data_IF_510562448809
#
_entry.id   IF_510562448809
#
_cell.length_a   1.000
_cell.length_b   1.000
_cell.length_c   1.000
_cell.angle_alpha   90.00
_cell.angle_beta   90.00
_cell.angle_gamma   90.00
#
_symmetry.space_group_name_H-M   'P 1'
#
loop_
_entity.id
_entity.type
_entity.pdbx_description
1 polymer ?
#
# COMPACT_ATOMS: atom_id res chain seq x y z
N UNK A 1 -45.57 12.40 25.84
CA UNK A 1 -44.33 11.85 25.47
C UNK A 1 -43.57 12.61 25.02
N UNK A 2 -42.23 12.48 25.25
CA UNK A 2 -41.38 13.70 25.37
C UNK A 2 -40.24 13.00 24.11
N UNK A 3 -40.28 13.81 22.75
CA UNK A 3 -39.67 13.60 21.14
C UNK A 3 -38.05 13.87 21.54
N UNK A 4 -37.25 12.49 21.77
CA UNK A 4 -36.10 13.05 21.75
C UNK A 4 -35.34 13.16 20.75
N UNK A 5 -34.57 14.53 20.30
CA UNK A 5 -33.65 14.70 19.12
C UNK A 5 -32.85 13.83 18.61
N UNK A 6 -32.05 13.49 17.56
CA UNK A 6 -31.02 13.07 18.09
C UNK A 6 -30.11 13.27 17.90
N UNK A 7 -28.68 12.61 18.01
CA UNK A 7 -27.35 13.43 18.51
C UNK A 7 -26.81 13.94 17.15
N UNK A 8 -26.22 15.38 17.13
CA UNK A 8 -25.98 16.16 16.42
C UNK A 8 -24.79 15.14 16.21
N UNK A 9 -24.64 15.14 14.23
CA UNK A 9 -23.35 14.74 13.44
C UNK A 9 -22.09 15.62 14.05
N UNK A 10 -21.26 15.16 14.35
CA UNK A 10 -20.05 15.92 14.66
C UNK A 10 -19.02 16.62 13.20
N UNK A 11 -19.12 17.97 13.43
CA UNK A 11 -18.36 18.72 12.28
C UNK A 11 -17.44 18.44 12.17
N UNK A 12 -16.46 17.60 11.58
CA UNK A 12 -15.27 17.54 11.67
C UNK A 12 -14.33 19.20 11.07
N UNK A 13 -13.46 19.41 12.11
CA UNK A 13 -12.77 20.96 11.18
C UNK A 13 -12.13 20.46 9.87
N UNK A 14 -12.28 21.20 8.90
CA UNK A 14 -11.04 21.37 7.82
C UNK A 14 -9.50 20.85 7.96
N UNK A 15 -8.96 21.26 8.77
CA UNK A 15 -7.81 21.05 9.46
C UNK A 15 -8.10 19.43 9.56
N UNK A 16 -9.03 18.85 10.64
CA UNK A 16 -9.00 17.40 11.26
C UNK A 16 -9.48 16.39 9.73
N UNK A 17 -9.96 17.22 8.94
CA UNK A 17 -10.32 16.70 7.84
C UNK A 17 -8.99 16.27 6.62
N UNK A 18 -8.07 17.22 6.68
CA UNK A 18 -7.26 17.33 5.61
C UNK A 18 -6.21 16.10 6.53
N UNK A 19 -5.85 16.31 7.56
CA UNK A 19 -5.50 15.03 8.37
C UNK A 19 -5.43 13.87 7.85
N UNK A 20 -6.87 13.75 8.37
CA UNK A 20 -7.82 12.31 7.85
C UNK A 20 -7.23 11.82 6.29
N UNK A 21 -7.38 12.86 5.80
CA UNK A 21 -7.37 12.12 3.81
C UNK A 21 -5.35 12.44 3.85
N UNK A 22 -5.05 12.80 4.05
CA UNK A 22 -3.40 12.21 4.06
C UNK A 22 -3.16 11.19 5.01
N UNK A 23 -3.54 10.73 5.93
CA UNK A 23 -3.33 9.10 6.43
C UNK A 23 -4.47 8.53 5.42
N UNK A 24 -5.30 9.12 5.07
CA UNK A 24 -6.02 7.91 4.14
C UNK A 24 -5.65 7.39 2.64
N UNK A 25 -4.74 8.89 1.75
CA UNK A 25 -3.99 8.53 0.47
C UNK A 25 -2.44 7.90 1.24
N UNK A 26 -1.86 7.87 2.20
CA UNK A 26 -0.88 7.32 2.48
C UNK A 26 -1.11 5.99 2.64
N UNK A 27 -2.03 5.62 3.48
CA UNK A 27 -2.54 3.87 3.29
C UNK A 27 -2.96 3.23 2.11
N UNK A 28 -2.65 4.30 1.16
CA UNK A 28 -2.84 3.35 -0.16
C UNK A 28 -1.83 3.40 -0.89
N UNK A 29 -0.47 3.63 -0.62
CA UNK A 29 0.71 4.03 -0.67
C UNK A 29 1.47 2.09 -0.50
N UNK A 30 1.49 1.20 -1.22
CA UNK A 30 2.00 -0.03 -0.91
C UNK A 30 3.32 -0.10 -0.86
N UNK A 31 3.92 -1.35 -0.45
CA UNK A 31 5.66 -1.64 -0.39
C UNK A 31 5.33 -2.84 -1.29
N UNK A 32 6.14 -2.47 -2.90
CA UNK A 32 5.96 -3.02 -3.53
C UNK A 32 6.37 -4.82 -3.68
N UNK A 33 7.23 -5.04 -2.41
CA UNK A 33 7.21 -6.70 -2.37
C UNK A 33 6.55 -7.01 -1.42
N UNK A 34 5.84 -6.46 -0.64
CA UNK A 34 5.78 -6.90 0.86
C UNK A 34 3.71 -6.35 0.56
N UNK A 35 3.46 -6.10 -0.48
CA UNK A 35 2.06 -5.65 -0.80
C UNK A 35 0.98 -5.43 0.47
N UNK A 36 1.74 -4.28 1.35
CA UNK A 36 0.93 -3.63 2.73
C UNK A 36 1.30 -2.65 2.82
N UNK A 37 0.29 -1.96 3.23
CA UNK A 37 0.16 -0.13 3.30
C UNK A 37 1.70 0.15 3.91
N UNK A 38 2.05 1.22 3.87
CA UNK A 38 3.63 1.74 4.20
C UNK A 38 3.12 2.22 5.50
N UNK A 39 1.96 2.64 6.06
CA UNK A 39 1.82 2.94 7.22
C UNK A 39 1.73 1.85 7.98
N UNK A 40 0.83 0.63 7.96
CA UNK A 40 0.91 -0.62 8.58
C UNK A 40 2.37 -1.14 8.88
N UNK A 41 3.27 -0.87 7.71
CA UNK A 41 4.74 -1.22 7.63
C UNK A 41 5.45 -0.12 8.74
N UNK A 42 4.97 1.22 9.54
CA UNK A 42 5.87 1.84 9.95
C UNK A 42 6.77 2.85 9.46
N UNK A 43 6.97 2.78 8.08
CA UNK A 43 7.53 2.98 7.50
C UNK A 43 7.11 5.30 6.97
N UNK A 44 6.20 5.38 7.57
CA UNK A 44 5.81 6.41 7.62
C UNK A 44 6.20 7.30 9.14
N UNK A 45 7.69 8.09 8.87
CA UNK A 45 8.03 8.34 10.21
C UNK A 45 6.99 9.80 10.52
N UNK A 46 7.18 10.73 10.15
CA UNK A 46 6.38 11.96 10.19
C UNK A 46 5.47 12.24 9.35
N UNK A 47 4.59 13.07 9.36
CA UNK A 47 3.38 14.03 8.67
C UNK A 47 3.68 15.14 9.53
N UNK A 48 3.74 16.61 8.77
CA UNK A 48 3.99 17.83 8.82
C UNK A 48 3.00 18.14 8.06
N UNK A 49 2.14 18.89 8.54
CA UNK A 49 0.63 19.85 8.01
C UNK A 49 1.12 21.03 8.16
N UNK A 50 1.32 22.18 7.27
CA UNK A 50 0.82 23.56 7.37
C UNK A 50 -0.02 24.61 6.32
N UNK A 51 0.05 25.86 7.01
CA UNK A 51 -0.65 26.40 5.44
C UNK A 51 -0.32 26.52 3.96
N UNK A 52 1.54 26.13 4.08
CA UNK A 52 1.95 26.07 2.76
C UNK A 52 1.66 24.55 2.44
N UNK A 53 1.37 23.80 3.14
CA UNK A 53 1.14 22.40 2.45
C UNK A 53 1.56 21.11 3.41
N UNK A 54 2.10 19.93 2.71
CA UNK A 54 2.44 18.92 3.70
C UNK A 54 3.67 18.67 3.34
N UNK A 55 4.48 18.04 4.38
CA UNK A 55 5.70 17.16 4.39
C UNK A 55 5.59 16.00 4.76
N UNK A 56 5.85 14.92 4.45
CA UNK A 56 5.55 13.75 4.66
C UNK A 56 7.44 12.83 4.92
N UNK A 57 7.91 12.42 5.66
CA UNK A 57 9.25 11.72 6.04
C UNK A 57 8.89 9.90 6.25
N UNK A 58 9.44 9.59 5.15
CA UNK A 58 9.47 7.92 5.01
C UNK A 58 10.87 7.55 5.46
N UNK A 59 10.87 6.58 6.23
CA UNK A 59 12.43 5.33 6.73
C UNK A 59 12.13 3.92 6.47
N UNK A 60 13.06 3.45 6.27
CA UNK A 60 13.14 2.40 5.65
C UNK A 60 14.32 1.01 6.77
N UNK A 61 14.09 -0.05 6.71
CA UNK A 61 14.11 -0.65 7.77
C UNK A 61 15.88 -1.13 7.55
N UNK A 62 16.31 -0.95 6.27
CA UNK A 62 18.11 -0.44 6.67
C UNK A 62 18.04 0.26 5.52
N UNK A 63 19.72 1.07 5.33
CA UNK A 63 20.05 2.31 4.91
C UNK A 63 20.55 1.65 3.22
N UNK A 64 20.62 0.49 3.20
CA UNK A 64 20.57 -0.42 1.67
C UNK A 64 19.01 -1.16 0.86
N UNK A 65 17.93 -0.51 1.73
CA UNK A 65 17.50 -1.28 1.03
C UNK A 65 17.31 -0.73 -0.73
N UNK A 66 16.43 -1.57 -1.34
CA UNK A 66 16.47 -1.71 -2.68
C UNK A 66 16.10 -0.12 -2.95
N UNK A 67 16.82 1.14 -4.39
CA UNK A 67 16.61 2.36 -4.75
C UNK A 67 15.45 2.13 -5.19
N UNK A 68 15.34 0.77 -5.60
CA UNK A 68 14.33 0.46 -7.06
C UNK A 68 12.74 0.74 -5.83
N UNK A 69 12.34 -0.10 -4.79
CA UNK A 69 11.45 0.33 -3.99
C UNK A 69 10.75 1.02 -3.10
N UNK A 70 12.80 2.01 -2.67
CA UNK A 70 12.19 3.29 -1.74
C UNK A 70 12.04 4.53 -3.12
N UNK A 71 12.47 4.47 -4.30
CA UNK A 71 11.63 5.41 -4.81
C UNK A 71 10.57 5.20 -5.48
N UNK A 72 10.10 3.59 -5.77
CA UNK A 72 8.86 3.54 -5.65
C UNK A 72 7.58 3.87 -4.63
N UNK A 73 7.90 3.68 -3.45
CA UNK A 73 7.29 3.97 -2.34
C UNK A 73 6.88 5.70 -2.21
N UNK A 74 8.39 6.24 -2.05
CA UNK A 74 8.23 7.96 -2.24
C UNK A 74 7.21 8.49 -3.48
N UNK A 75 7.80 8.48 -4.59
CA UNK A 75 6.86 8.47 -5.78
C UNK A 75 5.48 8.30 -6.02
N UNK A 76 5.01 6.80 -5.23
CA UNK A 76 3.70 6.65 -5.17
C UNK A 76 2.80 7.33 -4.15
N UNK A 77 3.73 7.59 -3.14
CA UNK A 77 3.49 8.72 -2.10
C UNK A 77 2.99 10.21 -2.20
N UNK A 78 3.73 10.43 -3.33
CA UNK A 78 4.02 11.80 -3.81
C UNK A 78 2.90 11.99 -4.25
N UNK A 79 2.08 11.15 -5.49
CA UNK A 79 1.14 11.16 -6.34
C UNK A 79 -0.15 10.84 -5.57
N UNK A 80 -0.21 10.04 -4.42
CA UNK A 80 -1.07 9.86 -3.79
C UNK A 80 -1.70 11.02 -2.89
N UNK A 81 -0.75 11.78 -2.31
CA UNK A 81 -1.01 13.13 -1.63
C UNK A 81 -1.21 14.78 -2.83
N UNK A 82 -0.58 14.32 -3.82
CA UNK A 82 -1.04 15.80 -4.67
C UNK A 82 -2.43 15.17 -5.15
N UNK A 83 -3.04 13.94 -5.33
CA UNK A 83 -4.39 13.99 -5.75
C UNK A 83 -5.41 14.33 -4.49
N UNK A 84 -4.54 15.04 -3.79
CA UNK A 84 -5.84 15.42 -2.24
C UNK A 84 -6.40 17.08 -2.13
N UNK A 85 -7.29 17.45 -2.85
CA UNK A 85 -7.97 18.50 -3.23
C UNK A 85 -7.81 19.72 -1.74
N UNK A 86 -6.80 20.72 -2.23
CA UNK A 86 -6.62 21.70 -0.95
C UNK A 86 -5.17 21.39 -0.74
N UNK A 87 -4.57 20.18 -0.76
CA UNK A 87 -3.56 19.90 0.33
C UNK A 87 -2.27 21.11 0.16
N UNK A 88 -2.26 21.88 -1.15
CA UNK A 88 -0.91 22.97 -1.23
C UNK A 88 0.45 22.01 -1.68
N UNK A 89 1.32 22.76 -1.37
CA UNK A 89 2.93 22.28 -1.60
C UNK A 89 3.05 20.61 -0.87
N UNK A 90 2.96 19.25 -1.82
CA UNK A 90 3.53 18.44 -1.25
C UNK A 90 4.90 18.36 -1.52
N UNK A 91 5.64 17.57 -0.28
CA UNK A 91 7.21 16.98 0.18
C UNK A 91 7.25 15.54 0.74
N UNK A 92 7.96 14.85 -0.37
CA UNK A 92 7.83 13.44 0.47
C UNK A 92 9.39 13.66 0.93
N UNK A 93 10.03 13.14 1.94
CA UNK A 93 11.24 12.75 1.80
C UNK A 93 12.05 11.42 2.67
N UNK A 94 12.74 11.07 1.86
CA UNK A 94 13.46 9.68 2.43
C UNK A 94 14.24 10.06 3.55
N UNK A 95 14.66 9.58 4.66
CA UNK A 95 15.79 9.53 5.45
C UNK A 95 16.15 8.54 6.32
N UNK A 96 17.96 8.43 5.93
CA UNK A 96 18.79 7.86 6.62
C UNK A 96 18.63 6.48 5.44
N UNK A 97 18.62 6.68 4.33
CA UNK A 97 18.71 5.55 3.07
C UNK A 97 20.21 6.23 2.49
N UNK A 98 20.73 5.39 1.80
CA UNK A 98 22.25 5.49 1.26
C UNK A 98 22.08 6.48 -0.17
N UNK A 99 20.62 6.39 -0.97
CA UNK A 99 20.31 7.18 -1.81
C UNK A 99 19.58 7.85 -1.84
N UNK A 100 19.56 8.77 -0.15
CA UNK A 100 18.41 9.68 0.66
C UNK A 100 18.42 11.05 -0.51
N UNK A 101 19.91 11.97 -0.86
CA UNK A 101 19.26 13.09 -1.53
C UNK A 101 19.59 12.60 -2.49
N UNK A 102 19.73 11.56 -3.40
CA UNK A 102 19.90 11.41 -5.23
C UNK A 102 18.09 11.30 -5.09
N UNK A 103 17.48 10.96 -4.45
CA UNK A 103 15.87 10.26 -4.60
C UNK A 103 15.16 11.86 -4.10
N UNK A 104 15.02 12.02 -2.94
CA UNK A 104 14.86 13.21 -2.56
C UNK A 104 14.94 14.50 -3.56
N UNK A 105 15.96 14.70 -3.93
CA UNK A 105 16.04 15.80 -5.64
C UNK A 105 15.25 15.79 -6.57
N UNK A 106 15.37 13.77 -6.51
CA UNK A 106 14.67 13.91 -7.87
C UNK A 106 13.07 13.47 -7.84
N UNK A 107 12.57 13.73 -6.46
CA UNK A 107 11.38 13.42 -6.07
C UNK A 107 10.66 15.04 -6.23
N UNK A 108 11.59 16.05 -5.56
CA UNK A 108 11.21 17.54 -5.74
C UNK A 108 11.06 17.82 -7.01
N UNK A 109 11.74 17.40 -8.15
CA UNK A 109 12.35 17.61 -9.31
C UNK A 109 11.11 17.19 -9.85
N UNK A 110 10.19 16.78 -9.93
CA UNK A 110 9.19 15.09 -10.49
C UNK A 110 10.43 14.95 -11.79
N UNK A 111 11.41 14.19 -11.47
CA UNK A 111 12.13 14.06 -12.68
C UNK A 111 12.26 12.20 -13.14
N UNK A 112 11.08 11.97 -12.54
CA UNK A 112 11.24 10.53 -12.49
C UNK A 112 12.32 9.66 -12.44
N UNK A 113 12.09 8.31 -12.21
CA UNK A 113 12.97 6.77 -12.24
C UNK A 113 14.43 7.18 -12.90
N UNK A 114 14.18 7.74 -14.01
CA UNK A 114 15.26 7.21 -15.27
C UNK A 114 16.04 9.17 -14.64
N UNK A 115 15.41 10.10 -14.61
CA UNK A 115 16.12 11.45 -14.24
C UNK A 115 16.60 11.58 -13.02
N UNK A 116 16.44 10.20 -12.26
CA UNK A 116 16.88 10.34 -10.97
C UNK A 116 18.21 9.72 -10.60
N UNK A 117 17.76 8.45 -11.57
CA UNK A 117 19.06 7.65 -11.32
C UNK A 117 20.20 7.83 -12.53
N UNK A 118 19.65 8.56 -13.79
CA UNK A 118 20.62 8.96 -15.11
C UNK A 118 21.04 7.32 -15.60
N UNK A 119 22.49 6.97 -15.72
CA UNK A 119 23.29 6.05 -16.44
C UNK A 119 22.53 5.03 -15.68
N UNK A 120 22.42 4.69 -14.15
CA UNK A 120 22.48 3.92 -13.06
C UNK A 120 20.73 2.75 -13.06
N UNK A 121 20.05 3.91 -13.80
CA UNK A 121 18.65 3.48 -14.43
C UNK A 121 18.36 3.21 -15.93
N UNK A 122 19.05 1.53 -16.49
CA UNK A 122 18.64 1.43 -17.77
C UNK A 122 17.49 1.78 -18.02
N UNK A 123 16.91 1.26 -17.42
CA UNK A 123 14.85 0.89 -17.87
C UNK A 123 14.09 1.69 -17.02
N UNK A 124 13.03 1.84 -17.33
CA UNK A 124 11.81 2.31 -15.85
C UNK A 124 11.74 1.23 -15.39
N UNK A 125 10.37 1.42 -13.98
CA UNK A 125 9.83 0.54 -13.14
C UNK A 125 9.04 -0.29 -13.62
N UNK A 126 8.57 -0.06 -14.35
CA UNK A 126 7.35 -0.38 -14.95
C UNK A 126 7.20 -2.18 -15.25
N UNK A 127 8.14 -2.65 -15.29
CA UNK A 127 8.11 -4.09 -15.60
C UNK A 127 8.00 -4.08 -13.93
N UNK A 128 9.29 -3.98 -13.56
CA UNK A 128 9.39 -4.72 -12.56
C UNK A 128 8.02 -4.21 -11.10
N UNK A 129 7.53 -3.18 -11.31
CA UNK A 129 5.65 -3.66 -10.63
C UNK A 129 4.97 -4.38 -11.18
N UNK A 130 4.79 -4.60 -12.44
CA UNK A 130 3.85 -5.70 -13.11
C UNK A 130 4.73 -6.90 -12.30
N UNK A 131 5.49 -7.29 -12.10
CA UNK A 131 6.27 -8.50 -11.66
C UNK A 131 5.79 -8.61 -10.05
N UNK A 132 5.80 -7.48 -9.26
CA UNK A 132 5.26 -7.28 -7.85
C UNK A 132 3.74 -7.27 -7.65
N UNK A 133 3.07 -6.52 -8.82
CA UNK A 133 1.75 -6.94 -8.60
C UNK A 133 1.37 -8.33 -9.09
N UNK A 134 1.93 -9.19 -9.76
CA UNK A 134 1.48 -10.35 -10.21
C UNK A 134 1.80 -11.57 -9.36
N UNK A 135 2.86 -10.92 -8.29
CA UNK A 135 3.09 -11.62 -6.71
C UNK A 135 2.07 -11.36 -6.25
N UNK A 136 1.13 -10.14 -5.61
CA UNK A 136 0.43 -9.49 -4.71
C UNK A 136 -0.34 -9.88 -5.15
N UNK A 137 -1.28 -10.47 -6.38
CA UNK A 137 -2.19 -11.03 -6.79
C UNK A 137 -2.51 -12.85 -7.07
N UNK A 138 -1.01 -13.24 -6.84
CA UNK A 138 -1.13 -14.83 -6.56
C UNK A 138 -1.11 -14.94 -5.20
N UNK A 139 -0.65 -14.14 -4.37
CA UNK A 139 -1.15 -14.37 -2.73
C UNK A 139 -2.17 -14.04 -2.21
N UNK A 140 -2.98 -13.28 -3.10
CA UNK A 140 -4.16 -12.68 -2.18
C UNK A 140 -5.58 -13.93 -3.02
N UNK A 141 -5.21 -14.27 -4.52
CA UNK A 141 -5.75 -15.48 -4.70
C UNK A 141 -5.73 -16.96 -3.56
N UNK A 142 -4.14 -16.90 -3.47
CA UNK A 142 -3.96 -17.87 -2.45
C UNK A 142 -4.52 -18.04 -1.07
N UNK A 143 -4.46 -16.92 -0.50
CA UNK A 143 -5.27 -16.38 0.67
C UNK A 143 -6.78 -16.84 0.60
N UNK A 144 -7.69 -16.45 -0.58
CA UNK A 144 -8.69 -16.82 -0.47
C UNK A 144 -9.19 -18.35 -1.10
N UNK A 145 -8.67 -18.90 -1.77
CA UNK A 145 -8.87 -20.33 -1.50
C UNK A 145 -8.44 -21.35 -0.66
N UNK A 146 -7.53 -20.69 0.37
CA UNK A 146 -6.92 -21.66 1.50
C UNK A 146 -8.14 -21.19 2.12
N UNK A 147 -9.07 -20.11 2.91
CA UNK A 147 -9.83 -19.39 3.26
C UNK A 147 -11.41 -20.33 3.54
N UNK A 148 -11.76 -20.34 1.83
CA UNK A 148 -12.52 -21.76 1.18
C UNK A 148 -12.07 -22.71 2.02
N UNK A 149 -10.83 -23.51 1.41
CA UNK A 149 -10.64 -25.04 2.33
C UNK A 149 -10.48 -25.07 3.56
N UNK A 150 -10.35 -24.00 4.29
CA UNK A 150 -10.59 -24.06 5.98
C UNK A 150 -11.70 -24.56 6.15
N UNK A 151 -12.88 -23.49 5.42
CA UNK A 151 -13.71 -23.32 6.13
C UNK A 151 -14.82 -24.90 5.22
N UNK A 152 -14.32 -25.72 4.43
CA UNK A 152 -14.66 -26.71 4.14
C UNK A 152 -15.95 -26.81 3.07
N UNK A 153 -16.04 -25.16 2.42
CA UNK A 153 -16.47 -24.84 1.30
C UNK A 153 -16.48 -25.44 -0.26
N UNK A 154 -15.60 -25.77 -0.20
CA UNK A 154 -14.49 -26.21 -1.22
C UNK A 154 -13.58 -27.10 -1.40
N UNK A 155 -12.99 -28.16 -1.98
CA UNK A 155 -12.13 -29.17 -2.04
C UNK A 155 -10.91 -28.52 -2.93
N UNK A 156 -9.61 -29.00 -2.34
CA UNK A 156 -8.19 -28.93 -3.71
C UNK A 156 -8.53 -29.35 -4.62
N UNK A 157 -9.52 -30.15 -5.10
CA UNK A 157 -9.66 -30.63 -6.16
C UNK A 157 -10.65 -30.18 -6.92
N UNK A 158 -11.26 -29.14 -5.97
CA UNK A 158 -12.69 -28.20 -7.01
C UNK A 158 -12.32 -27.12 -7.54
N UNK A 159 -11.24 -27.00 -6.70
CA UNK A 159 -10.56 -25.13 -6.92
C UNK A 159 -10.56 -24.75 -8.15
N UNK A 160 -10.73 -24.99 -9.30
CA UNK A 160 -10.07 -25.12 -10.33
C UNK A 160 -11.66 -24.44 -10.63
N UNK A 161 -12.98 -24.67 -10.46
CA UNK A 161 -14.25 -24.17 -10.84
C UNK A 161 -14.67 -22.83 -10.08
N UNK A 162 -13.89 -22.77 -8.58
CA UNK A 162 -14.16 -21.72 -7.96
C UNK A 162 -14.21 -19.88 -8.63
N UNK A 163 -15.34 -19.68 -8.57
CA UNK A 163 -15.30 -17.98 -9.38
C UNK A 163 -15.80 -17.21 -8.32
N UNK A 164 -15.39 -15.97 -8.76
CA UNK A 164 -15.19 -14.84 -8.18
C UNK A 164 -16.97 -14.36 -6.79
N UNK A 165 -17.68 -15.08 -7.54
CA UNK A 165 -19.04 -14.87 -6.77
C UNK A 165 -19.03 -15.51 -5.43
N UNK A 166 -18.90 -16.54 -6.05
CA UNK A 166 -18.28 -17.52 -4.90
C UNK A 166 -17.81 -17.07 -3.33
N UNK A 167 -16.85 -16.21 -3.60
CA UNK A 167 -15.91 -16.05 -2.22
C UNK A 167 -16.71 -14.89 -1.64
N UNK A 168 -16.97 -15.11 -0.30
CA UNK A 168 -17.76 -14.34 0.67
C UNK A 168 -16.96 -12.92 0.22
N UNK A 169 -17.91 -11.85 0.70
CA UNK A 169 -17.86 -10.78 0.87
C UNK A 169 -17.01 -10.30 2.03
N UNK A 170 -15.42 -9.22 2.08
CA UNK A 170 -15.18 -8.97 2.86
C UNK A 170 -13.20 -8.45 2.73
N UNK A 171 -12.35 -8.63 3.45
CA UNK A 171 -10.96 -7.19 2.65
C UNK A 171 -10.22 -8.60 1.98
N UNK A 172 -10.49 -9.93 2.26
CA UNK A 172 -9.72 -10.65 1.03
C UNK A 172 -10.64 -10.49 -0.03
N UNK A 173 -11.25 -11.05 -0.24
CA UNK A 173 -11.95 -10.69 -1.90
C UNK A 173 -12.21 -9.14 -2.28
N UNK A 174 -11.91 -7.77 -1.49
CA UNK A 174 -11.84 -7.11 -1.99
C UNK A 174 -10.57 -6.61 -2.45
N UNK A 175 -9.75 -7.52 -1.31
CA UNK A 175 -8.23 -7.07 -1.87
C UNK A 175 -7.48 -7.91 -3.18
N UNK A 176 -8.51 -9.09 -3.53
CA UNK A 176 -8.47 -9.85 -4.67
C UNK A 176 -8.52 -9.29 -5.81
N UNK A 177 -9.68 -8.37 -5.79
CA UNK A 177 -10.12 -7.99 -6.77
C UNK A 177 -9.57 -6.23 -7.12
N UNK A 178 -8.89 -5.85 -6.19
CA UNK A 178 -8.43 -4.70 -6.87
C UNK A 178 -6.95 -5.33 -7.42
N UNK A 179 -6.60 -6.53 -6.88
CA UNK A 179 -5.27 -6.76 -7.58
C UNK A 179 -5.35 -7.34 -9.03
N UNK A 180 -6.32 -7.67 -9.15
CA UNK A 180 -6.83 -7.93 -10.41
C UNK A 180 -7.58 -6.95 -11.51
N UNK A 181 -8.02 -5.55 -11.08
CA UNK A 181 -7.92 -4.72 -11.75
C UNK A 181 -6.76 -3.77 -11.70
N UNK A 182 -5.91 -3.66 -10.94
CA UNK A 182 -4.27 -3.38 -11.32
C UNK A 182 -3.71 -4.08 -12.24
N UNK A 183 -3.52 -5.81 -12.44
CA UNK A 183 -3.72 -6.28 -13.62
C UNK A 183 -3.98 -5.83 -14.97
N UNK A 184 -5.59 -5.85 -14.69
CA UNK A 184 -6.31 -5.83 -15.86
C UNK A 184 -6.84 -6.86 -16.48
N UNK A 185 -7.11 -8.11 -15.36
CA UNK A 185 -7.27 -9.65 -15.21
C UNK A 185 -8.99 -8.89 -14.85
N UNK A 186 -10.06 -10.26 -15.24
CA UNK A 186 -11.42 -10.01 -15.58
C UNK A 186 -12.01 -10.48 -13.89
N UNK A 187 -12.50 -9.00 -13.39
CA UNK A 187 -13.27 -9.02 -12.37
C UNK A 187 -15.08 -9.23 -12.40
N UNK A 188 -15.09 -9.92 -13.46
CA UNK A 188 -16.53 -10.48 -13.86
C UNK A 188 -16.93 -11.47 -12.73
N UNK A 189 -17.77 -11.41 -11.97
CA UNK A 189 -18.26 -12.62 -11.04
C UNK A 189 -18.36 -14.26 -11.94
N UNK A 190 -18.51 -14.24 -12.62
CA UNK A 190 -18.00 -15.78 -13.08
C UNK A 190 -16.70 -15.97 -13.50
N UNK A 191 -15.83 -15.13 -13.16
CA UNK A 191 -14.35 -15.54 -13.78
C UNK A 191 -13.74 -16.61 -12.78
N UNK A 192 -13.18 -17.21 -12.97
CA UNK A 192 -12.67 -18.15 -12.25
C UNK A 192 -11.65 -17.44 -11.15
N UNK A 193 -11.32 -18.06 -10.19
CA UNK A 193 -10.73 -17.81 -8.57
C UNK A 193 -8.82 -17.90 -9.22
N UNK A 194 -8.77 -19.22 -9.66
CA UNK A 194 -7.44 -19.54 -10.18
C UNK A 194 -7.08 -19.34 -11.59
N UNK A 195 -6.19 -18.48 -11.49
CA UNK A 195 -5.91 -18.17 -13.25
C UNK A 195 -4.35 -18.48 -13.06
N UNK A 196 -3.97 -18.24 -13.89
CA UNK A 196 -2.26 -18.11 -14.67
C UNK A 196 -1.83 -16.80 -14.67
N UNK A 197 -0.79 -16.11 -14.97
CA UNK A 197 -0.15 -14.69 -15.12
C UNK A 197 -1.21 -13.89 -15.95
N UNK A 198 -1.91 -14.35 -16.84
CA UNK A 198 -2.45 -13.59 -18.04
C UNK A 198 -4.57 -13.84 -17.62
N UNK A 199 -4.16 -14.55 -16.57
CA UNK A 199 -5.99 -14.73 -16.70
C UNK A 199 -6.82 -15.70 -17.18
N UNK A 200 -5.41 -16.56 -17.57
CA UNK A 200 -6.66 -17.57 -18.67
C UNK A 200 -6.86 -18.94 -17.26
N UNK A 201 -7.76 -19.70 -17.76
CA UNK A 201 -8.11 -20.88 -16.31
C UNK A 201 -7.09 -21.79 -16.47
N UNK A 202 -6.48 -22.66 -15.80
CA UNK A 202 -5.55 -23.99 -15.57
C UNK A 202 -6.09 -24.89 -16.02
N UNK A 203 -6.07 -26.00 -16.80
CA UNK A 203 -6.05 -27.48 -16.84
C UNK A 203 -6.33 -27.63 -15.36
N UNK A 204 -6.73 -28.53 -14.61
CA UNK A 204 -7.36 -29.27 -13.51
C UNK A 204 -5.92 -29.59 -12.93
N UNK A 205 -4.68 -30.87 -13.72
CA UNK A 205 -3.32 -30.97 -13.46
C UNK A 205 -2.62 -30.13 -13.06
N UNK A 206 -2.72 -28.82 -13.55
CA UNK A 206 -1.57 -27.87 -13.13
C UNK A 206 -2.02 -26.95 -11.99
N UNK A 207 -3.22 -27.38 -11.58
CA UNK A 207 -4.08 -26.13 -10.42
C UNK A 207 -3.47 -26.71 -9.32
N UNK A 208 -3.25 -28.18 -8.80
CA UNK A 208 -1.92 -28.28 -7.59
C UNK A 208 -1.13 -27.54 -7.18
N UNK A 209 -0.20 -27.36 -8.50
CA UNK A 209 1.17 -27.01 -8.26
C UNK A 209 1.12 -25.48 -8.50
N UNK A 210 0.18 -24.71 -9.15
CA UNK A 210 0.09 -23.58 -9.04
C UNK A 210 -0.46 -22.86 -7.80
N UNK A 211 -1.43 -23.62 -6.79
CA UNK A 211 -1.54 -23.54 -5.41
C UNK A 211 -0.44 -23.50 -4.51
N UNK A 212 0.41 -24.60 -4.99
CA UNK A 212 1.87 -24.44 -3.93
C UNK A 212 2.47 -23.36 -4.27
N UNK A 213 2.91 -22.73 -5.33
CA UNK A 213 3.47 -21.73 -5.95
C UNK A 213 2.90 -20.58 -5.33
N UNK A 214 1.68 -20.33 -5.24
CA UNK A 214 1.01 -19.45 -4.57
C UNK A 214 1.32 -19.09 -2.70
N UNK A 215 1.33 -20.53 -2.62
CA UNK A 215 1.45 -20.62 -1.24
C UNK A 215 2.94 -20.13 -0.87
N UNK A 216 4.18 -20.37 -1.61
CA UNK A 216 5.66 -20.01 -1.52
C UNK A 216 5.74 -18.26 -1.48
N UNK A 217 4.87 -18.15 -2.31
CA UNK A 217 4.89 -16.15 -2.62
C UNK A 217 4.26 -15.85 -1.26
N UNK A 218 3.32 -16.00 -1.39
CA UNK A 218 2.19 -15.84 0.01
C UNK A 218 3.09 -15.82 1.42
N UNK A 219 3.74 -16.77 1.70
CA UNK A 219 4.41 -16.95 2.53
C UNK A 219 5.80 -16.15 2.77
N UNK A 220 6.68 -16.28 1.64
CA UNK A 220 7.60 -15.06 1.54
C UNK A 220 7.66 -13.92 2.05
N UNK A 221 6.32 -13.43 1.40
CA UNK A 221 6.10 -12.00 1.44
C UNK A 221 5.36 -11.91 3.01
N UNK A 222 4.45 -12.72 3.33
CA UNK A 222 4.77 -12.45 4.82
C UNK A 222 5.74 -12.60 5.97
N UNK A 223 6.40 -13.21 5.50
CA UNK A 223 8.11 -13.56 6.42
C UNK A 223 8.67 -12.46 6.02
N UNK A 224 8.84 -11.61 5.02
CA UNK A 224 9.67 -10.43 4.46
C UNK A 224 9.23 -9.50 5.19
N UNK A 225 7.89 -9.10 5.20
CA UNK A 225 6.91 -8.14 5.83
C UNK A 225 7.59 -8.01 7.28
N UNK A 226 7.21 -8.85 8.27
CA UNK A 226 7.56 -9.76 9.08
C UNK A 226 8.82 -9.28 9.60
N UNK A 227 10.44 -9.98 8.81
CA UNK A 227 11.43 -9.42 9.01
C UNK A 227 11.99 -7.52 8.84
N UNK A 228 11.22 -6.77 7.78
CA UNK A 228 11.25 -5.55 7.65
C UNK A 228 10.94 -4.65 8.90
N UNK A 229 9.53 -5.43 9.52
CA UNK A 229 9.20 -4.73 10.57
C UNK A 229 10.23 -4.22 11.84
N UNK A 230 10.46 -5.74 12.25
CA UNK A 230 11.54 -6.34 13.20
C UNK A 230 13.14 -5.43 13.15
N UNK A 231 13.58 -5.50 12.27
CA UNK A 231 14.41 -4.46 11.46
C UNK A 231 14.58 -3.36 11.71
N UNK A 232 13.63 -2.89 11.32
CA UNK A 232 12.82 -1.10 11.51
C UNK A 232 12.82 -0.62 12.77
N UNK A 233 11.90 -1.62 13.93
CA UNK A 233 11.76 -1.45 15.16
C UNK A 233 13.10 -1.68 15.95
N UNK A 234 14.23 -2.38 15.66
CA UNK A 234 15.26 -2.46 16.28
C UNK A 234 16.57 -1.17 15.50
N UNK A 235 16.16 -0.72 14.01
CA UNK A 235 16.58 0.33 13.80
C UNK A 235 17.00 1.87 14.51
N UNK A 236 15.60 1.70 14.97
CA UNK A 236 14.76 3.08 15.16
C UNK A 236 14.43 2.72 16.45
N UNK A 237 15.02 1.99 17.70
CA UNK A 237 14.58 1.61 19.31
C UNK A 237 14.87 3.10 19.72
N UNK A 238 16.11 3.71 19.50
CA UNK A 238 16.63 5.01 20.50
C UNK A 238 15.52 6.55 19.76
N UNK A 239 15.24 6.64 19.01
CA UNK A 239 14.31 7.35 18.57
C UNK A 239 13.34 7.71 19.23
N UNK A 240 13.64 9.26 19.98
CA UNK A 240 12.64 9.55 20.88
C UNK A 240 10.85 10.16 20.09
N UNK A 241 11.33 10.32 18.94
CA UNK A 241 10.26 11.22 18.27
C UNK A 241 9.32 9.76 17.58
N UNK A 242 10.34 8.58 17.09
CA UNK A 242 9.82 7.53 16.59
C UNK A 242 10.05 5.91 16.83
N UNK A 243 10.10 5.03 17.57
CA UNK A 243 10.41 3.84 18.40
C UNK A 243 10.50 2.92 17.15
N UNK A 244 10.08 3.31 15.64
CA UNK A 244 10.05 2.21 14.96
C UNK A 244 8.65 0.89 15.01
N UNK A 245 7.77 1.26 16.31
CA UNK A 245 6.73 0.33 16.37
C UNK A 245 5.23 1.17 16.34
N UNK A 246 5.78 2.63 16.90
CA UNK A 246 4.52 3.33 16.48
C UNK A 246 4.11 3.76 15.52
N UNK A 247 3.26 4.13 14.63
CA UNK A 247 2.44 5.22 13.56
C UNK A 247 3.10 6.82 13.33
N UNK A 248 2.59 7.16 12.15
CA UNK A 248 3.31 8.49 11.86
C UNK A 248 3.17 9.32 13.04
N UNK A 249 4.52 10.34 13.80
CA UNK A 249 4.28 11.41 14.27
C UNK A 249 3.41 12.40 13.60
N UNK A 250 2.08 13.00 13.79
CA UNK A 250 1.39 14.16 12.88
C UNK A 250 1.38 15.55 13.61
N UNK A 251 1.87 16.39 12.84
CA UNK A 251 1.94 17.30 13.20
C UNK A 251 1.20 18.67 12.34
N UNK A 252 -0.21 18.68 12.79
CA UNK A 252 -0.83 19.75 12.09
C UNK A 252 -0.89 21.01 12.56
N UNK A 253 -0.68 22.30 12.00
CA UNK A 253 -0.17 23.76 12.31
C UNK A 253 -1.19 24.24 10.79
N UNK A 254 -2.04 23.58 10.53
CA UNK A 254 -2.73 24.34 9.49
C UNK A 254 -4.03 25.18 10.45
N UNK A 255 -3.84 26.48 10.27
CA UNK A 255 -4.92 27.70 10.37
C UNK A 255 -6.43 27.35 10.16
N UNK A 256 -6.91 26.88 10.82
CA UNK A 256 -8.81 26.52 10.98
C UNK A 256 -9.24 27.87 10.29
N UNK A 257 -9.50 28.34 8.99
CA UNK A 257 -10.27 29.26 8.44
C UNK A 257 -11.91 29.18 9.23
N UNK A 258 -11.92 29.41 10.65
CA UNK A 258 -13.59 29.41 10.64
C UNK A 258 -14.05 30.86 9.43
N UNK A 259 -14.94 30.36 8.45
CA UNK A 259 -15.77 31.27 7.70
C UNK A 259 -16.66 31.86 8.32
N UNK A 260 -16.52 33.22 9.06
CA UNK A 260 -17.09 34.25 9.56
C UNK A 260 -18.48 34.14 8.40
N UNK A 261 -19.09 34.17 8.36
CA UNK A 261 -20.51 34.46 7.57
C UNK A 261 -20.56 36.15 8.10
N UNK A 262 -20.84 36.91 7.38
CA UNK A 262 -21.32 38.33 7.04
C UNK A 262 -22.39 38.34 5.87
#
# INVERSE_FOLDING_TARGET
MTAVAPPGGSVIGTADRLEHDVLVALGTVLDPELDQPITELNFVRSIRIDDTGVTVHLRLPTSFCSPNFAYLMGSDALDALEGIADIGRVRVLLDDHHDSDKINAGLDAHAGYKGTFGVEALDSLDELRVTFQRKAHTAAMERCVAAEISAGRTTANEVDRLSLRDLPRGHAKSALVRRRMELGLSICPNSLVVVDEEGNPLSPEAVPMRLRFARSVRISMEGNSHFCRGLLATRYADDDECDGHAGPVVTNLRSNVRTEQE
#
